data_IF_061859578925
#
_entry.id   IF_061859578925
#
_cell.length_a   1.000
_cell.length_b   1.000
_cell.length_c   1.000
_cell.angle_alpha   90.00
_cell.angle_beta   90.00
_cell.angle_gamma   90.00
#
_symmetry.space_group_name_H-M   'P 1'
#
loop_
_entity.id
_entity.type
_entity.pdbx_description
1 polymer ?
#
# COMPACT_ATOMS: atom_id res chain seq x y z
N UNK A 1 23.76 -20.36 -26.00
CA UNK A 1 22.83 -19.16 -25.62
C UNK A 1 23.80 -19.59 -23.93
N UNK A 2 24.86 -18.54 -23.49
CA UNK A 2 25.26 -18.28 -22.47
C UNK A 2 24.76 -17.42 -21.64
N UNK A 3 24.31 -17.69 -20.43
CA UNK A 3 23.02 -17.00 -19.54
C UNK A 3 23.38 -16.29 -18.72
N UNK A 4 24.10 -14.86 -19.40
CA UNK A 4 24.59 -13.89 -18.46
C UNK A 4 23.83 -13.43 -17.26
N UNK A 5 24.13 -13.87 -16.00
CA UNK A 5 23.73 -13.41 -14.85
C UNK A 5 24.00 -12.22 -14.82
N UNK A 6 23.50 -11.56 -15.11
CA UNK A 6 23.73 -10.41 -14.74
C UNK A 6 24.19 -10.16 -12.98
N UNK A 7 25.04 -9.82 -12.68
CA UNK A 7 25.32 -9.20 -11.32
C UNK A 7 25.81 -7.52 -11.26
N UNK A 8 24.40 -6.86 -11.15
CA UNK A 8 24.22 -5.79 -11.15
C UNK A 8 23.99 -5.31 -9.76
N UNK A 9 24.78 -5.59 -8.85
CA UNK A 9 25.11 -5.09 -7.72
C UNK A 9 25.79 -3.63 -7.52
N UNK A 10 25.59 -3.29 -8.32
CA UNK A 10 26.87 -1.30 -8.19
C UNK A 10 25.81 -0.72 -8.40
N UNK A 11 26.28 0.44 -6.98
CA UNK A 11 25.31 1.60 -6.97
C UNK A 11 24.42 2.28 -7.02
N UNK A 12 23.12 1.59 -6.57
CA UNK A 12 21.76 1.95 -7.09
C UNK A 12 21.63 3.32 -5.63
N UNK A 13 22.28 3.23 -4.46
CA UNK A 13 21.99 3.97 -3.85
C UNK A 13 22.40 5.28 -4.14
N UNK A 14 23.54 5.59 -5.25
CA UNK A 14 23.73 6.93 -5.81
C UNK A 14 22.59 7.81 -6.71
N UNK A 15 21.64 7.04 -7.05
CA UNK A 15 20.71 7.71 -7.50
C UNK A 15 19.68 7.25 -6.58
N UNK A 16 19.51 7.43 -5.45
CA UNK A 16 18.48 7.57 -4.02
C UNK A 16 18.29 8.64 -4.16
N UNK A 17 16.71 8.71 -3.94
CA UNK A 17 16.20 10.55 -3.85
C UNK A 17 16.49 11.12 -2.27
N UNK A 18 16.79 10.40 -1.46
CA UNK A 18 16.75 10.43 -0.63
C UNK A 18 18.37 11.20 0.82
N UNK A 19 19.28 10.80 -0.82
CA UNK A 19 20.44 11.67 -0.12
C UNK A 19 20.52 12.96 0.09
N UNK A 20 21.35 12.98 1.49
CA UNK A 20 21.44 14.47 2.15
C UNK A 20 20.32 14.78 2.77
N UNK A 21 19.13 13.96 2.96
CA UNK A 21 17.82 13.94 3.66
C UNK A 21 18.26 14.11 4.88
N UNK A 22 17.32 14.72 6.14
CA UNK A 22 17.34 14.34 7.75
C UNK A 22 17.60 12.37 7.81
N UNK A 23 18.26 11.87 8.66
CA UNK A 23 18.13 10.51 8.76
C UNK A 23 17.04 10.69 9.67
N UNK A 24 16.63 11.34 10.32
CA UNK A 24 15.49 11.36 11.63
C UNK A 24 13.81 10.90 11.06
N UNK A 25 14.06 11.16 9.78
CA UNK A 25 12.75 10.85 8.76
C UNK A 25 12.68 9.58 8.88
N UNK A 26 13.42 8.54 8.90
CA UNK A 26 13.47 7.07 8.21
C UNK A 26 13.23 5.79 9.62
N UNK A 27 13.41 6.86 10.58
CA UNK A 27 13.53 6.09 12.21
C UNK A 27 12.49 6.12 12.49
N UNK A 28 12.43 5.81 13.80
CA UNK A 28 11.15 4.97 14.82
C UNK A 28 9.82 6.17 14.74
N UNK A 29 10.62 7.58 14.58
CA UNK A 29 9.91 9.12 14.89
C UNK A 29 8.52 8.91 13.53
N UNK A 30 7.50 8.35 13.92
CA UNK A 30 6.38 8.15 13.07
C UNK A 30 5.74 9.40 12.74
N UNK A 31 6.15 10.92 13.06
CA UNK A 31 5.92 12.19 12.35
C UNK A 31 6.38 12.47 11.11
N UNK A 32 7.02 11.91 10.68
CA UNK A 32 7.63 12.34 9.65
C UNK A 32 7.51 10.66 8.16
N UNK A 33 6.79 9.68 8.81
CA UNK A 33 6.74 9.14 7.94
C UNK A 33 6.26 8.72 6.58
N UNK A 34 5.07 9.73 6.70
CA UNK A 34 4.18 10.59 4.94
C UNK A 34 4.93 11.14 4.44
N UNK A 35 6.28 12.46 5.04
CA UNK A 35 6.83 12.64 4.02
C UNK A 35 8.01 11.58 3.32
N UNK A 36 8.38 10.64 4.27
CA UNK A 36 9.14 10.09 4.10
C UNK A 36 8.88 9.00 3.35
N UNK A 37 7.79 8.50 3.29
CA UNK A 37 7.30 7.22 1.83
C UNK A 37 6.63 8.38 1.05
N UNK A 38 6.07 8.98 0.89
CA UNK A 38 5.93 10.13 0.06
C UNK A 38 7.17 9.90 -1.08
N UNK A 39 8.42 10.41 -1.02
CA UNK A 39 10.01 10.77 -1.25
C UNK A 39 9.88 9.05 -1.66
N UNK A 40 9.78 8.19 -0.94
CA UNK A 40 10.12 6.84 -1.73
C UNK A 40 9.29 6.50 -2.43
N UNK A 41 7.97 6.83 -2.68
CA UNK A 41 7.32 6.23 -3.84
C UNK A 41 7.37 6.79 -4.71
N UNK A 42 8.13 7.93 -5.08
CA UNK A 42 8.81 8.87 -6.25
C UNK A 42 10.21 8.29 -6.85
N UNK A 43 11.43 7.55 -5.73
CA UNK A 43 12.40 7.18 -5.67
C UNK A 43 12.48 6.26 -6.78
N UNK A 44 13.07 6.32 -7.61
CA UNK A 44 13.78 5.00 -9.28
C UNK A 44 14.02 3.99 -8.51
N UNK A 45 14.73 4.28 -7.51
CA UNK A 45 15.66 2.74 -6.89
C UNK A 45 14.95 2.05 -5.94
N UNK A 46 13.68 2.37 -5.52
CA UNK A 46 12.83 2.10 -4.47
C UNK A 46 12.81 0.82 -4.23
N UNK A 47 12.20 -0.28 -5.22
CA UNK A 47 12.76 -1.73 -4.99
C UNK A 47 13.73 -2.24 -4.85
N UNK A 48 14.92 -1.62 -5.23
CA UNK A 48 16.32 -2.07 -5.30
C UNK A 48 16.66 -1.78 -3.63
N UNK A 49 16.38 -0.55 -3.16
CA UNK A 49 16.55 -0.18 -2.06
C UNK A 49 15.29 -1.24 -0.80
N UNK A 50 14.23 -1.48 -1.29
CA UNK A 50 13.87 -2.15 -0.05
C UNK A 50 14.15 -4.00 -0.39
N UNK A 51 14.66 -4.47 -1.30
CA UNK A 51 15.46 -5.53 -1.63
C UNK A 51 16.54 -6.09 -0.71
N UNK A 52 17.67 -4.78 -0.87
CA UNK A 52 18.61 -4.62 0.52
C UNK A 52 18.37 -4.92 1.58
N UNK A 53 16.88 -3.85 2.06
CA UNK A 53 16.91 -3.88 3.44
C UNK A 53 16.35 -5.47 4.16
N UNK A 54 15.36 -5.76 2.88
CA UNK A 54 15.18 -7.36 3.08
C UNK A 54 16.14 -8.51 3.54
N UNK A 55 17.59 -8.15 2.61
CA UNK A 55 18.57 -8.65 2.53
C UNK A 55 19.57 -8.68 3.51
N UNK A 56 19.37 -7.50 4.32
CA UNK A 56 20.23 -7.13 5.67
C UNK A 56 19.28 -7.71 6.88
N UNK A 57 18.34 -7.95 6.59
CA UNK A 57 17.17 -7.79 7.95
C UNK A 57 17.29 -6.49 8.62
N UNK A 58 17.18 -5.21 7.66
CA UNK A 58 16.94 -3.87 8.31
C UNK A 58 15.63 -4.21 9.89
N UNK A 59 16.32 -3.15 10.44
CA UNK A 59 15.40 -3.29 11.71
C UNK A 59 15.06 -1.37 12.30
N UNK A 60 14.16 -1.23 12.77
CA UNK A 60 13.80 0.31 13.17
C UNK A 60 14.24 1.07 12.19
N UNK A 61 14.19 0.99 10.62
CA UNK A 61 14.20 1.83 9.77
C UNK A 61 13.15 1.61 8.47
N UNK A 62 12.79 2.79 7.85
CA UNK A 62 11.73 3.19 6.94
C UNK A 62 12.82 3.14 5.39
N UNK A 63 12.62 2.32 4.47
CA UNK A 63 13.01 1.48 3.45
C UNK A 63 12.07 1.34 2.56
N UNK A 64 12.29 1.53 0.98
CA UNK A 64 11.70 1.50 0.29
C UNK A 64 10.38 1.30 -0.12
N UNK A 65 9.68 2.46 1.18
CA UNK A 65 8.11 2.74 1.24
C UNK A 65 7.44 1.48 2.78
N UNK A 66 8.67 0.88 3.00
CA UNK A 66 8.05 -0.29 4.45
C UNK A 66 9.30 0.20 5.83
N UNK A 67 8.56 0.29 6.64
CA UNK A 67 8.89 0.01 8.27
C UNK A 67 9.41 -1.54 8.37
N UNK A 68 10.49 -1.97 8.33
CA UNK A 68 10.66 -2.97 8.97
C UNK A 68 11.15 -3.34 10.68
N UNK A 69 10.22 -4.27 11.64
CA UNK A 69 10.23 -3.88 12.83
C UNK A 69 10.63 -5.22 13.44
N UNK A 70 11.62 -5.56 14.76
CA UNK A 70 11.04 -6.85 15.64
C UNK A 70 9.97 -6.90 16.55
N UNK A 71 9.27 -7.63 16.61
CA UNK A 71 7.79 -7.95 17.34
C UNK A 71 7.91 -9.49 17.75
N UNK A 72 8.03 -9.49 18.98
CA UNK A 72 8.08 -10.94 19.88
C UNK A 72 9.35 -12.03 19.27
N UNK A 73 10.30 -11.42 19.04
CA UNK A 73 11.13 -12.30 18.57
C UNK A 73 11.05 -12.68 16.31
N UNK A 74 10.12 -12.17 16.24
CA UNK A 74 9.88 -11.83 14.87
C UNK A 74 10.51 -10.89 13.69
N UNK A 75 10.85 -10.77 12.91
CA UNK A 75 11.29 -9.62 11.93
C UNK A 75 9.81 -9.71 11.13
N UNK A 76 9.18 -8.45 11.08
CA UNK A 76 7.91 -7.81 10.66
C UNK A 76 8.21 -6.49 9.51
N UNK A 77 8.17 -6.88 8.18
CA UNK A 77 7.66 -5.99 7.16
C UNK A 77 6.36 -5.35 7.12
N UNK A 78 6.23 -4.01 7.40
CA UNK A 78 4.94 -3.29 7.32
C UNK A 78 5.27 -2.43 6.17
N UNK A 79 4.49 -2.65 5.23
CA UNK A 79 3.84 -1.61 3.64
C UNK A 79 3.38 -0.79 4.34
N UNK A 80 4.10 0.67 3.82
CA UNK A 80 3.68 1.82 4.10
C UNK A 80 3.32 2.24 3.15
N UNK A 81 3.10 1.81 2.21
CA UNK A 81 2.12 2.58 0.92
C UNK A 81 1.05 1.92 0.46
N UNK A 82 -0.09 2.70 0.04
CA UNK A 82 -1.68 2.14 -0.13
C UNK A 82 -1.56 1.09 -0.57
N UNK A 83 -2.18 -0.07 -0.15
CA UNK A 83 -2.44 -1.27 -0.95
C UNK A 83 -3.19 -0.96 -2.24
N UNK A 84 -3.97 -0.10 -2.49
CA UNK A 84 -4.97 0.11 -3.12
C UNK A 84 -4.71 1.02 -3.89
N UNK A 85 -4.04 2.31 -4.27
CA UNK A 85 -3.40 2.82 -5.30
C UNK A 85 -1.78 2.85 -5.49
N UNK A 86 -1.18 2.18 -4.63
CA UNK A 86 0.15 2.33 -4.47
C UNK A 86 0.62 3.95 -4.47
N UNK A 87 0.15 4.56 -4.85
CA UNK A 87 0.93 6.13 -5.25
C UNK A 87 0.98 7.37 -3.64
N UNK A 88 0.19 7.04 -2.47
CA UNK A 88 -0.14 7.58 -1.65
C UNK A 88 0.51 6.80 -0.18
N UNK A 89 1.13 7.46 0.87
CA UNK A 89 1.20 6.64 1.82
C UNK A 89 -0.08 6.15 2.52
N UNK A 90 0.27 5.19 3.35
CA UNK A 90 -1.05 5.01 4.26
C UNK A 90 -1.00 5.77 5.40
N UNK A 91 -3.01 5.38 6.07
CA UNK A 91 -2.94 6.30 7.03
C UNK A 91 -2.54 5.77 8.32
N UNK A 92 -1.97 6.48 8.91
CA UNK A 92 -1.29 6.37 10.03
C UNK A 92 -2.23 7.28 11.47
N UNK A 93 -2.04 6.33 12.66
CA UNK A 93 -2.23 6.85 13.99
C UNK A 93 -0.96 6.48 14.67
N UNK A 94 -1.43 7.43 16.39
CA UNK A 94 -0.59 6.73 17.29
C UNK A 94 -0.34 5.74 17.38
N UNK A 95 -0.99 4.81 17.39
CA UNK A 95 -1.44 3.44 17.48
C UNK A 95 -1.17 2.47 16.29
N UNK A 96 -1.71 2.79 15.19
CA UNK A 96 -1.64 1.76 14.18
C UNK A 96 -1.29 2.19 12.64
N UNK A 97 -0.86 0.78 12.06
CA UNK A 97 -0.86 1.63 10.76
C UNK A 97 -2.03 1.20 9.92
N UNK A 98 -2.43 1.86 9.14
CA UNK A 98 -3.54 1.03 8.17
C UNK A 98 -2.64 0.96 7.02
N UNK A 99 -3.55 -0.14 6.09
CA UNK A 99 -2.97 -0.81 4.48
C UNK A 99 -3.71 0.33 3.86
N UNK A 100 -4.35 1.14 3.95
CA UNK A 100 -4.52 1.92 2.47
C UNK A 100 -4.68 3.67 3.28
N UNK A 101 -4.75 4.21 2.22
CA UNK A 101 -4.58 5.73 2.32
C UNK A 101 -5.75 6.52 2.72
N UNK A 102 -5.95 7.74 3.37
CA UNK A 102 -7.09 8.66 3.62
C UNK A 102 -8.29 7.95 2.86
N UNK A 103 -8.17 8.64 1.24
CA UNK A 103 -8.67 8.75 0.72
C UNK A 103 -9.90 7.37 -0.06
N UNK A 104 -8.53 6.45 0.14
CA UNK A 104 -8.71 5.08 0.23
C UNK A 104 -10.12 4.21 0.80
N UNK A 105 -9.41 5.21 2.12
CA UNK A 105 -10.12 4.54 3.29
C UNK A 105 -11.75 5.03 3.29
N UNK A 106 -11.87 6.36 3.07
CA UNK A 106 -12.94 7.02 2.77
C UNK A 106 -14.12 6.40 2.02
N UNK A 107 -13.45 6.21 1.10
CA UNK A 107 -14.35 5.84 -0.40
C UNK A 107 -14.89 4.26 0.07
N UNK A 108 -14.42 3.60 0.81
CA UNK A 108 -14.71 2.20 1.51
C UNK A 108 -16.26 2.73 1.84
N UNK A 109 -16.16 3.65 3.10
CA UNK A 109 -17.27 4.24 3.91
C UNK A 109 -18.72 4.50 3.27
N UNK A 110 -18.39 5.49 2.27
CA UNK A 110 -19.20 5.36 1.12
C UNK A 110 -20.14 4.29 0.56
N UNK A 111 -19.29 3.38 -0.10
CA UNK A 111 -19.44 2.07 -0.55
C UNK A 111 -20.42 1.57 0.62
N UNK A 112 -20.45 1.56 1.69
CA UNK A 112 -21.31 0.55 2.82
C UNK A 112 -22.48 0.98 3.17
N UNK A 113 -22.93 2.13 2.38
CA UNK A 113 -24.35 2.87 2.73
C UNK A 113 -25.43 2.66 2.07
N UNK A 114 -25.21 2.27 0.70
CA UNK A 114 -26.00 1.93 -0.68
C UNK A 114 -26.29 0.26 -0.81
N UNK A 115 -26.81 -0.39 -0.23
CA UNK A 115 -27.03 -1.71 -0.76
C UNK A 115 -28.08 -2.44 0.71
N UNK A 116 -29.03 -1.75 0.85
CA UNK A 116 -30.34 -2.38 1.41
C UNK A 116 -31.71 -2.02 0.36
N UNK A 117 -31.78 -3.51 -0.22
CA UNK A 117 -32.51 -3.65 -1.14
C UNK A 117 -33.72 -3.11 -1.12
N UNK A 118 -34.95 -3.30 -2.05
CA UNK A 118 -36.28 -3.01 -1.53
C UNK A 118 -36.99 -2.82 -2.65
N UNK A 119 -36.48 -4.06 -3.98
CA UNK A 119 -37.23 -3.43 -4.88
C UNK A 119 -38.13 -5.02 -4.75
N UNK A 120 -39.00 -4.65 -4.33
CA UNK A 120 -40.73 -5.68 -4.21
C UNK A 120 -41.06 -5.22 -5.91
N UNK A 121 -41.15 -6.19 -6.60
CA UNK A 121 -41.90 -5.34 -7.96
C UNK A 121 -41.99 -6.45 -8.91
N UNK A 122 -42.72 -7.56 -8.59
CA UNK A 122 -43.06 -8.79 -9.08
C UNK A 122 -43.44 -8.55 -10.57
N UNK A 123 -42.85 -8.49 -11.71
CA UNK A 123 -43.76 -8.27 -12.99
C UNK A 123 -45.03 -9.61 -12.97
N UNK A 124 -46.14 -9.33 -12.59
CA UNK A 124 -47.37 -10.42 -13.24
C UNK A 124 -47.81 -10.36 -14.37
N UNK A 125 -47.52 -11.03 -15.66
CA UNK A 125 -48.73 -11.33 -16.64
C UNK A 125 -48.15 -12.56 -17.53
N UNK A 126 -48.86 -13.19 -18.06
CA UNK A 126 -50.11 -12.85 -18.41
C UNK A 126 -51.06 -13.84 -18.20
N UNK A 127 -52.60 -13.89 -18.22
CA UNK A 127 -53.79 -14.87 -17.97
C UNK A 127 -54.19 -14.92 -19.58
N UNK A 128 -54.31 -16.06 -20.53
CA UNK A 128 -54.44 -16.46 -21.35
C UNK A 128 -56.18 -16.69 -21.33
N UNK A 129 -57.08 -15.75 -22.43
CA UNK A 129 -58.21 -15.68 -22.29
C UNK A 129 -59.21 -15.83 -23.51
N UNK A 130 -58.81 -16.77 -24.58
CA UNK A 130 -59.89 -17.08 -25.57
C UNK A 130 -60.90 -18.33 -24.87
N UNK A 131 -62.27 -18.16 -25.79
CA UNK A 131 -62.72 -17.67 -27.13
C UNK A 131 -64.23 -16.71 -26.66
N UNK A 132 -64.78 -16.94 -27.94
CA UNK A 132 -66.34 -17.01 -28.60
C UNK A 132 -67.45 -16.02 -28.28
N UNK A 133 -67.65 -15.19 -29.08
CA UNK A 133 -68.65 -15.35 -30.36
C UNK A 133 -68.67 -14.21 -31.28
#
# INVERSE_FOLDING_TARGET
MTSTTTRARTDWWTEARCIGLDPDWWTESRGMWAQAVARCIACPVRSACFNDAVAREDVGVVRGGAWFTVSRHHWRITSLVCRRCAVRPVAFNRRTVSRLCALCSDGRRRKHLVTDGRVTGTPRLPHSGVPNR
#
